data_IF_475456608677
#
_entry.id   IF_475456608677
#
_cell.length_a   1.000
_cell.length_b   1.000
_cell.length_c   1.000
_cell.angle_alpha   90.00
_cell.angle_beta   90.00
_cell.angle_gamma   90.00
#
_symmetry.space_group_name_H-M   'P 1'
#
loop_
_entity.id
_entity.type
_entity.pdbx_description
1 polymer ?
#
# COMPACT_ATOMS: atom_id res chain seq x y z
N UNK A 1 14.32 14.46 5.55
CA UNK A 1 15.11 13.52 6.19
C UNK A 1 14.60 11.85 5.87
N UNK A 2 15.70 11.15 5.57
CA UNK A 2 15.62 9.51 5.56
C UNK A 2 15.24 9.19 6.59
N UNK A 3 14.30 7.86 6.66
CA UNK A 3 13.98 7.11 7.85
C UNK A 3 14.31 5.56 7.34
N UNK A 4 15.24 4.92 7.74
CA UNK A 4 14.89 3.31 7.08
C UNK A 4 14.88 2.19 8.13
N UNK A 5 13.95 1.37 7.71
CA UNK A 5 13.44 0.44 9.09
C UNK A 5 13.57 -1.09 8.33
N UNK A 6 13.98 -1.61 9.51
CA UNK A 6 14.11 -3.41 9.38
C UNK A 6 12.84 -3.48 9.82
N UNK A 7 12.26 -4.04 8.57
CA UNK A 7 10.43 -4.35 9.21
C UNK A 7 10.74 -6.36 9.37
N UNK A 8 9.89 -6.69 10.34
CA UNK A 8 9.74 -8.11 10.09
C UNK A 8 8.75 -8.70 9.18
N UNK A 9 8.24 -8.34 8.40
CA UNK A 9 7.30 -8.92 7.59
C UNK A 9 5.91 -9.32 8.46
N UNK A 10 5.37 -9.52 7.34
CA UNK A 10 3.27 -9.86 8.12
C UNK A 10 2.90 -10.20 6.70
N UNK A 11 1.38 -10.49 7.03
CA UNK A 11 0.24 -10.88 6.27
C UNK A 11 -0.93 -9.73 6.21
N UNK A 12 -1.10 -9.37 4.56
CA UNK A 12 -2.22 -8.76 4.72
C UNK A 12 -3.36 -9.48 3.55
N UNK A 13 -4.65 -9.53 4.23
CA UNK A 13 -5.89 -9.88 3.61
C UNK A 13 -6.71 -9.18 3.02
N UNK A 14 -7.08 -8.88 1.88
CA UNK A 14 -7.92 -8.12 1.04
C UNK A 14 -8.46 -8.58 -0.23
N UNK A 15 -8.33 -7.82 -0.80
CA UNK A 15 -9.49 -7.39 -2.15
C UNK A 15 -7.87 -7.16 -3.48
N UNK A 16 -7.77 -7.50 -4.70
CA UNK A 16 -6.45 -6.65 -5.33
C UNK A 16 -7.59 -6.77 -6.60
N UNK A 17 -6.54 -5.88 -7.48
CA UNK A 17 -6.24 -5.28 -8.92
C UNK A 17 -5.30 -4.83 -9.61
N UNK A 18 -5.07 -5.19 -10.96
CA UNK A 18 -4.00 -5.33 -11.33
C UNK A 18 -3.96 -3.64 -12.12
N UNK A 19 -3.37 -2.92 -12.24
CA UNK A 19 -3.06 -1.51 -12.24
C UNK A 19 -1.54 -1.05 -12.75
N UNK A 20 -1.90 0.08 -13.39
CA UNK A 20 -0.39 1.16 -13.49
C UNK A 20 -0.77 1.90 -13.45
N UNK A 21 0.45 2.79 -13.25
CA UNK A 21 0.78 4.63 -11.97
C UNK A 21 -0.29 5.27 -13.29
N UNK A 22 0.30 5.25 -15.34
CA UNK A 22 -0.48 5.85 -16.26
C UNK A 22 -1.96 5.54 -15.68
N UNK A 23 -2.50 4.60 -15.86
CA UNK A 23 -3.95 4.14 -15.65
C UNK A 23 -4.62 5.21 -14.64
N UNK A 24 -4.10 5.21 -13.23
CA UNK A 24 -4.47 5.89 -12.00
C UNK A 24 -4.59 7.37 -12.00
N UNK A 25 -3.40 7.67 -13.04
CA UNK A 25 -3.31 9.25 -12.97
C UNK A 25 -4.12 10.02 -14.33
N UNK A 26 -5.03 9.15 -14.95
CA UNK A 26 -5.53 9.31 -16.57
C UNK A 26 -6.82 9.17 -16.20
N UNK A 27 -7.36 9.14 -14.91
CA UNK A 27 -8.92 8.67 -14.11
C UNK A 27 -9.42 7.16 -14.64
N UNK A 28 -9.10 6.94 -15.10
CA UNK A 28 -9.32 4.79 -15.88
C UNK A 28 -9.12 4.31 -15.07
N UNK A 29 -8.45 4.42 -13.56
CA UNK A 29 -7.91 3.44 -12.57
C UNK A 29 -8.71 2.88 -11.86
N UNK A 30 -8.34 1.89 -11.46
CA UNK A 30 -9.05 0.54 -10.55
C UNK A 30 -9.16 0.90 -8.62
N UNK A 31 -8.01 2.08 -8.34
CA UNK A 31 -7.95 2.07 -7.03
C UNK A 31 -9.05 2.26 -6.19
N UNK A 32 -9.37 3.22 -6.69
CA UNK A 32 -10.85 4.36 -6.08
C UNK A 32 -11.79 2.84 -6.35
N UNK A 33 -11.97 2.01 -6.71
CA UNK A 33 -13.40 1.14 -7.10
C UNK A 33 -12.53 0.21 -6.33
N UNK A 34 -11.19 -0.66 -5.91
CA UNK A 34 -11.16 -1.26 -4.73
C UNK A 34 -11.24 -0.58 -3.19
N UNK A 35 -11.68 0.45 -3.28
CA UNK A 35 -11.53 0.92 -1.94
C UNK A 35 -13.18 1.42 -1.93
N UNK A 36 -13.69 1.46 -2.49
CA UNK A 36 -14.99 1.65 -2.09
C UNK A 36 -15.30 -0.02 -1.87
N UNK A 37 -15.12 -1.31 -2.62
CA UNK A 37 -15.83 -2.47 -2.11
C UNK A 37 -15.38 -2.76 -0.84
N UNK A 38 -13.37 -2.52 -0.49
CA UNK A 38 -13.19 -2.38 0.97
C UNK A 38 -13.67 -1.79 1.86
N UNK A 39 -14.18 -0.59 1.49
CA UNK A 39 -15.32 -0.15 2.55
C UNK A 39 -16.50 -0.84 3.20
N UNK A 40 -17.03 -1.57 2.45
CA UNK A 40 -18.22 -1.88 2.56
C UNK A 40 -18.29 -2.99 3.99
N UNK A 41 -18.83 -2.87 4.63
CA UNK A 41 -18.87 -3.54 5.88
C UNK A 41 -18.69 -5.37 5.80
N UNK A 42 -19.51 -5.79 5.10
CA UNK A 42 -19.61 -6.86 4.63
C UNK A 42 -18.25 -7.77 4.26
N UNK A 43 -17.35 -6.43 3.42
CA UNK A 43 -15.89 -7.19 3.09
C UNK A 43 -15.30 -7.45 4.20
N UNK A 44 -15.32 -6.61 5.53
CA UNK A 44 -14.04 -6.56 6.25
C UNK A 44 -14.22 -7.68 7.30
N UNK A 45 -15.65 -7.57 7.26
CA UNK A 45 -16.18 -8.82 8.31
C UNK A 45 -15.59 -10.35 7.76
N UNK A 46 -15.41 -10.12 6.41
CA UNK A 46 -14.86 -11.42 6.10
C UNK A 46 -14.05 -11.48 6.23
N UNK A 47 -12.80 -10.76 6.55
CA UNK A 47 -11.77 -10.83 6.46
C UNK A 47 -10.83 -11.52 7.76
N UNK A 48 -10.12 -13.75 7.59
CA UNK A 48 -10.05 -14.13 8.97
C UNK A 48 -9.02 -13.71 9.43
N UNK A 49 -8.88 -13.91 10.80
CA UNK A 49 -7.49 -13.90 11.88
C UNK A 49 -6.96 -12.20 11.54
N UNK A 50 -7.96 -11.53 11.55
CA UNK A 50 -7.33 -9.53 11.74
C UNK A 50 -6.47 -9.99 13.07
N UNK A 51 -5.26 -9.21 12.54
CA UNK A 51 -4.46 -9.04 13.90
C UNK A 51 -4.21 -7.61 13.87
N UNK A 52 -4.88 -6.54 13.28
CA UNK A 52 -4.88 -4.76 13.03
C UNK A 52 -6.32 -4.25 12.29
N UNK A 53 -6.54 -3.09 13.03
CA UNK A 53 -8.00 -2.37 12.04
C UNK A 53 -7.59 -1.38 10.98
N UNK A 54 -5.86 -0.90 10.95
CA UNK A 54 -5.61 0.07 10.28
C UNK A 54 -5.30 -0.41 8.55
N UNK A 55 -6.25 -0.45 7.82
CA UNK A 55 -5.66 -0.47 6.21
C UNK A 55 -4.54 0.02 5.88
N UNK A 56 -3.70 -1.37 5.07
CA UNK A 56 -2.49 -1.48 4.77
C UNK A 56 -2.56 -1.42 2.81
N UNK A 57 -2.59 -0.45 2.28
CA UNK A 57 -2.36 -0.76 0.62
C UNK A 57 -0.97 -1.04 0.00
N UNK A 58 -1.09 -2.44 -0.97
CA UNK A 58 0.16 -3.02 -0.63
C UNK A 58 0.39 -2.88 -2.51
N UNK A 59 1.47 -2.42 -2.81
CA UNK A 59 1.39 -2.46 -3.94
C UNK A 59 3.11 -3.26 -4.24
N UNK A 60 2.53 -4.60 -5.22
CA UNK A 60 3.83 -5.94 -5.37
C UNK A 60 3.37 -6.41 -6.61
N UNK A 61 4.04 -7.34 -6.84
CA UNK A 61 3.93 -7.80 -8.13
C UNK A 61 4.51 -7.14 -8.90
N UNK A 62 5.49 -6.19 -9.37
CA UNK A 62 5.76 -5.48 -10.45
C UNK A 62 6.13 -5.89 -11.71
N UNK A 63 5.47 -5.49 -12.62
CA UNK A 63 6.36 -6.02 -14.00
C UNK A 63 7.67 -5.56 -13.58
N UNK A 64 7.69 -4.67 -13.97
CA UNK A 64 9.11 -3.75 -13.94
C UNK A 64 9.74 -3.00 -12.77
N UNK A 65 9.46 -1.65 -13.15
CA UNK A 65 9.53 -0.33 -12.19
C UNK A 65 8.03 0.33 -12.04
N UNK A 66 8.05 1.61 -11.16
CA UNK A 66 7.18 2.36 -10.93
C UNK A 66 6.53 2.52 -12.71
N UNK A 67 6.59 2.27 -13.89
CA UNK A 67 5.95 3.07 -14.95
C UNK A 67 4.97 1.34 -15.57
N UNK A 68 5.16 0.52 -14.89
CA UNK A 68 5.31 -1.38 -15.37
C UNK A 68 3.92 -1.28 -14.75
N UNK A 69 3.41 -2.62 -15.10
CA UNK A 69 2.08 -2.83 -14.33
C UNK A 69 2.11 -3.44 -12.88
N UNK A 70 1.31 -3.19 -11.62
CA UNK A 70 1.59 -3.37 -10.08
C UNK A 70 0.20 -4.40 -10.05
N UNK A 71 0.27 -5.06 -9.16
CA UNK A 71 -0.79 -5.49 -7.85
C UNK A 71 -1.01 -4.73 -6.96
N UNK A 72 -2.32 -4.03 -6.81
CA UNK A 72 -2.62 -3.10 -5.89
C UNK A 72 -3.84 -3.90 -4.51
N UNK A 73 -3.10 -3.97 -3.62
CA UNK A 73 -3.65 -5.09 -2.53
C UNK A 73 -3.89 -4.05 -1.65
N UNK A 74 -5.39 -3.93 -1.15
CA UNK A 74 -6.19 -3.19 -0.11
C UNK A 74 -6.79 -4.21 1.06
N UNK A 75 -6.39 -3.96 2.23
CA UNK A 75 -6.28 -5.35 3.08
C UNK A 75 -6.30 -4.62 4.74
N UNK A 76 -6.29 -6.08 5.43
CA UNK A 76 -6.19 -5.52 6.98
C UNK A 76 -4.51 -6.86 7.14
N UNK A 77 -4.24 -5.69 8.09
CA UNK A 77 -2.93 -7.10 8.87
C UNK A 77 -3.57 -7.95 9.47
N UNK A 78 -3.20 -9.10 9.21
CA UNK A 78 -3.60 -10.81 9.59
C UNK A 78 -2.36 -11.91 9.70
N UNK A 79 -3.05 -12.69 11.11
CA UNK A 79 -2.44 -14.26 10.69
C UNK A 79 -2.28 -15.16 9.75
N UNK A 80 -1.39 -16.13 9.36
CA UNK A 80 -1.26 -17.18 8.38
C UNK A 80 -3.14 -17.48 7.99
N UNK A 81 -3.35 -17.68 7.15
CA UNK A 81 -4.53 -18.48 6.87
C UNK A 81 -4.74 -19.09 6.17
N UNK A 82 -5.29 -20.43 6.51
CA UNK A 82 -5.22 -21.68 5.43
C UNK A 82 -6.12 -21.87 4.09
N UNK A 83 -7.19 -21.16 4.73
CA UNK A 83 -8.21 -21.13 3.79
C UNK A 83 -8.86 -19.85 3.76
N UNK A 84 -9.57 -19.60 2.61
CA UNK A 84 -9.93 -17.53 2.07
C UNK A 84 -11.38 -17.69 1.59
N UNK A 85 -12.55 -16.67 1.68
CA UNK A 85 -13.55 -16.39 1.22
C UNK A 85 -12.71 -16.75 -0.24
N UNK A 86 -13.69 -16.86 -1.44
CA UNK A 86 -13.22 -17.00 -2.84
C UNK A 86 -12.96 -15.41 -3.22
N UNK A 87 -12.97 -14.35 -2.77
CA UNK A 87 -12.87 -13.05 -3.25
C UNK A 87 -11.84 -12.10 -2.70
N UNK A 88 -11.41 -13.08 -1.55
CA UNK A 88 -10.05 -12.44 -0.92
C UNK A 88 -8.76 -13.24 -0.98
N UNK A 89 -7.45 -12.63 -1.06
CA UNK A 89 -6.28 -12.51 -1.49
C UNK A 89 -5.48 -12.67 -0.03
N UNK A 90 -4.61 -13.63 0.09
CA UNK A 90 -3.65 -13.16 1.00
C UNK A 90 -2.18 -12.86 0.63
N UNK A 91 -1.56 -11.67 0.93
CA UNK A 91 0.04 -11.61 0.29
C UNK A 91 0.73 -11.02 1.49
N UNK A 92 2.01 -12.21 1.59
CA UNK A 92 2.86 -12.42 2.71
C UNK A 92 4.16 -10.62 2.16
N UNK A 93 4.21 -9.55 3.11
CA UNK A 93 5.03 -8.64 2.68
C UNK A 93 6.28 -9.16 3.66
N UNK A 94 7.08 -9.05 2.55
CA UNK A 94 8.56 -9.65 2.89
C UNK A 94 9.32 -8.74 4.14
N UNK A 95 10.12 -9.80 5.07
CA UNK A 95 11.08 -8.87 5.75
C UNK A 95 12.00 -8.32 5.38
N UNK A 96 12.55 -7.04 5.47
CA UNK A 96 13.54 -6.39 4.82
C UNK A 96 13.95 -4.70 4.94
N UNK A 97 14.09 -4.48 4.59
CA UNK A 97 14.61 -3.11 4.67
C UNK A 97 13.59 -2.02 4.06
N UNK A 98 13.28 -1.23 4.49
CA UNK A 98 12.11 0.07 4.14
C UNK A 98 12.15 1.00 4.15
N UNK A 99 12.93 2.15 3.10
CA UNK A 99 12.57 3.62 3.29
C UNK A 99 11.39 4.38 3.87
N UNK A 100 11.55 4.98 4.94
CA UNK A 100 9.72 5.22 5.47
C UNK A 100 9.38 6.89 4.87
N UNK A 101 8.46 7.30 4.56
CA UNK A 101 8.33 8.46 4.38
C UNK A 101 6.55 8.89 4.64
N UNK A 102 6.36 9.93 5.44
CA UNK A 102 5.18 10.06 5.59
C UNK A 102 4.81 11.41 4.76
N UNK A 103 3.29 11.47 4.44
CA UNK A 103 2.61 12.17 3.61
C UNK A 103 2.74 13.54 4.07
N UNK A 104 2.16 14.65 3.69
CA UNK A 104 1.85 16.25 4.10
C UNK A 104 0.10 15.81 4.50
N UNK A 105 -0.44 16.54 5.40
CA UNK A 105 -1.31 16.52 5.63
C UNK A 105 -2.43 16.89 4.99
N UNK A 106 -3.82 16.59 4.66
CA UNK A 106 -4.68 17.30 3.50
C UNK A 106 -5.62 16.23 2.88
N UNK A 107 -6.52 16.67 1.97
CA UNK A 107 -7.36 15.50 1.16
C UNK A 107 -6.04 14.76 0.56
N UNK A 108 -6.71 13.29 0.74
CA UNK A 108 -5.98 11.95 0.98
C UNK A 108 -5.65 11.98 -1.01
N UNK A 109 -6.96 12.14 -1.61
CA UNK A 109 -6.83 12.45 -3.02
C UNK A 109 -5.87 13.03 -3.62
N UNK A 110 -5.36 14.23 -2.78
CA UNK A 110 -3.82 14.95 -3.28
C UNK A 110 -2.80 14.64 -2.46
N UNK A 111 -2.59 14.04 -1.03
CA UNK A 111 -1.39 13.87 -0.83
C UNK A 111 -0.87 12.32 -1.13
N UNK A 112 -1.49 11.86 -1.39
CA UNK A 112 -0.99 10.35 -1.58
C UNK A 112 -0.46 10.67 -3.07
N UNK A 113 -1.03 10.57 -4.05
CA UNK A 113 -0.21 11.37 -5.57
C UNK A 113 1.35 12.41 -5.25
N UNK A 114 0.89 12.77 -4.52
CA UNK A 114 2.35 14.12 -3.92
C UNK A 114 3.32 13.27 -3.53
N UNK A 115 3.19 12.56 -2.17
CA UNK A 115 3.85 11.56 -1.51
C UNK A 115 4.71 10.95 -2.80
N UNK A 116 3.77 10.05 -3.78
CA UNK A 116 4.57 9.00 -4.35
C UNK A 116 4.90 10.02 -5.33
N UNK A 117 4.86 10.99 -6.42
CA UNK A 117 5.81 11.89 -7.14
C UNK A 117 6.73 12.42 -6.43
N UNK A 118 7.02 12.06 -4.99
CA UNK A 118 8.25 13.18 -4.86
C UNK A 118 9.30 11.50 -4.72
N UNK A 119 8.54 10.54 -4.41
CA UNK A 119 9.57 9.28 -3.93
C UNK A 119 9.75 8.78 -5.63
N UNK A 120 9.04 8.80 -6.70
CA UNK A 120 9.44 8.49 -7.74
C UNK A 120 10.41 9.69 -8.23
N UNK A 121 10.85 10.62 -7.96
CA UNK A 121 11.48 11.52 -8.21
C UNK A 121 13.03 11.78 -7.28
N UNK A 122 12.92 10.60 -6.49
CA UNK A 122 13.95 10.48 -5.43
C UNK A 122 15.24 9.72 -6.14
N UNK A 123 16.60 9.67 -5.91
CA UNK A 123 17.68 9.00 -6.43
C UNK A 123 17.95 8.11 -5.16
N UNK A 124 18.55 7.15 -5.49
CA UNK A 124 19.09 6.20 -4.40
C UNK A 124 19.69 6.48 -3.06
N UNK A 125 20.41 7.93 -3.48
CA UNK A 125 21.41 8.45 -1.88
C UNK A 125 19.92 9.10 -1.23
N UNK A 126 18.95 9.72 -2.00
CA UNK A 126 17.97 10.21 -1.08
C UNK A 126 16.93 9.53 -0.77
N UNK A 127 16.98 8.07 -1.12
CA UNK A 127 15.65 7.34 -0.74
C UNK A 127 16.73 6.43 0.64
N UNK A 128 17.83 6.57 0.45
CA UNK A 128 18.66 5.79 1.23
C UNK A 128 19.10 3.80 0.72
N UNK A 129 18.89 4.35 -0.56
CA UNK A 129 19.44 2.58 -0.79
C UNK A 129 18.36 2.62 -2.35
N UNK A 130 19.29 1.47 -3.34
CA UNK A 130 18.40 1.03 -4.24
C UNK A 130 16.77 0.35 -4.60
N UNK A 131 15.64 0.49 -4.56
CA UNK A 131 14.69 0.38 -4.68
C UNK A 131 14.23 -1.26 -5.36
N UNK A 132 13.84 -1.90 -4.44
CA UNK A 132 13.30 -3.16 -5.10
C UNK A 132 12.41 -4.02 -5.69
N UNK A 133 11.56 -2.49 -5.77
CA UNK A 133 10.25 -3.01 -6.99
C UNK A 133 9.94 -4.69 -6.80
N UNK A 134 9.90 -4.79 -5.55
CA UNK A 134 8.61 -6.11 -5.11
C UNK A 134 8.12 -6.16 -4.34
N UNK A 135 7.95 -5.24 -3.30
CA UNK A 135 6.86 -4.63 -2.20
C UNK A 135 6.81 -3.47 -1.89
N UNK A 136 6.19 -2.37 -2.04
CA UNK A 136 5.90 -1.54 -0.98
C UNK A 136 4.55 -1.56 -0.79
N UNK A 137 4.31 -0.53 0.39
CA UNK A 137 3.00 -0.24 1.16
C UNK A 137 2.45 1.10 1.97
N UNK A 138 1.03 1.31 2.01
CA UNK A 138 0.97 2.31 2.68
C UNK A 138 -0.09 2.08 3.96
N UNK A 139 0.58 2.82 4.91
CA UNK A 139 -0.21 2.31 5.87
C UNK A 139 -1.28 3.44 6.50
N UNK A 140 -2.65 3.23 6.57
CA UNK A 140 -3.85 4.22 6.80
C UNK A 140 -4.50 3.99 8.00
N UNK A 141 -3.84 4.82 9.29
CA UNK A 141 -4.11 4.70 10.62
C UNK A 141 -5.23 6.30 11.04
N UNK A 142 -5.33 5.95 12.13
CA UNK A 142 -5.84 6.78 12.86
C UNK A 142 -5.77 8.44 12.03
N UNK A 143 -4.00 9.35 11.43
CA UNK A 143 -3.99 10.47 11.17
C UNK A 143 -4.65 10.31 9.93
N UNK A 144 -5.56 9.02 9.00
CA UNK A 144 -6.03 9.20 7.75
C UNK A 144 -7.71 8.82 8.08
N UNK A 145 -8.04 8.83 9.18
CA UNK A 145 -9.76 8.67 9.37
C UNK A 145 -10.76 9.80 8.61
N UNK A 146 -9.81 11.20 8.80
CA UNK A 146 -10.78 12.16 8.04
C UNK A 146 -10.14 12.42 6.30
N UNK A 147 -10.84 11.73 5.37
CA UNK A 147 -10.45 11.66 4.04
C UNK A 147 -9.97 13.10 3.70
N UNK A 148 -10.52 14.11 4.46
CA UNK A 148 -10.58 15.61 3.63
C UNK A 148 -8.77 16.26 4.81
N UNK A 149 -8.73 15.65 5.71
CA UNK A 149 -7.44 16.03 6.33
C UNK A 149 -6.95 14.97 6.75
N UNK A 150 -6.35 13.78 6.38
CA UNK A 150 -5.51 13.23 6.30
C UNK A 150 -3.39 12.91 6.08
N UNK A 151 -2.98 11.76 6.76
CA UNK A 151 -1.70 12.24 6.27
C UNK A 151 -1.78 10.05 6.94
N UNK A 152 -0.67 9.72 5.86
CA UNK A 152 -0.20 8.44 5.77
C UNK A 152 1.20 8.36 5.58
N UNK A 153 1.50 7.18 6.06
CA UNK A 153 3.20 6.56 6.05
C UNK A 153 3.43 5.37 5.22
N UNK A 154 4.37 5.45 3.84
CA UNK A 154 5.04 5.36 2.82
C UNK A 154 6.04 4.46 2.95
N UNK A 155 5.98 3.25 2.93
CA UNK A 155 6.75 1.90 3.02
C UNK A 155 7.34 1.59 1.62
N UNK A 156 9.18 1.93 1.75
CA UNK A 156 9.58 2.04 0.17
C UNK A 156 10.58 0.49 0.48
N UNK A 157 9.86 -0.66 -0.37
CA UNK A 157 11.36 -1.61 0.09
C UNK A 157 12.37 -1.13 -0.48
N UNK A 158 13.31 -1.61 -0.07
CA UNK A 158 14.68 -1.37 -1.04
C UNK A 158 15.55 -3.20 -0.78
N UNK A 159 16.67 -3.00 -1.85
CA UNK A 159 17.34 -3.96 -1.74
C UNK A 159 18.30 -3.99 -0.55
#
# INVERSE_FOLDING_TARGET
>A
MRNIQEHPGFYVVGITARTNNAQEMSGNGKIGDVWQTFLQPSLVAKIPNKIGVDPIAVYTDYETDHTGHYTYLLGLPASPVEALPANLTVKHIPAGRYAVFSSDRGPLEQVVPEIWQRIWSMSPEELGGMRSFKTDFEIYDQRAADPENAQIDVYVGLH
#
